data_IF_759257800092
#
_entry.id   IF_759257800092
#
_cell.length_a   1.000
_cell.length_b   1.000
_cell.length_c   1.000
_cell.angle_alpha   90.00
_cell.angle_beta   90.00
_cell.angle_gamma   90.00
#
_symmetry.space_group_name_H-M   'P 1'
#
loop_
_entity.id
_entity.type
_entity.pdbx_description
1 polymer ?
#
# COMPACT_ATOMS: atom_id res chain seq x y z
N UNK A 1 -15.58 14.83 21.94
CA UNK A 1 -15.62 14.13 20.26
C UNK A 1 -14.46 13.07 20.93
N UNK A 2 -15.14 11.79 20.68
CA UNK A 2 -13.86 10.94 20.57
C UNK A 2 -12.92 10.81 19.52
N UNK A 3 -11.85 10.74 19.86
CA UNK A 3 -10.44 10.51 19.02
C UNK A 3 -10.53 9.16 18.16
N UNK A 4 -10.97 9.00 16.99
CA UNK A 4 -10.89 7.57 16.18
C UNK A 4 -9.17 7.20 16.62
N UNK A 5 -9.79 5.75 16.38
CA UNK A 5 -8.28 5.03 16.45
C UNK A 5 -7.85 4.42 15.34
N UNK A 6 -6.90 4.81 14.95
CA UNK A 6 -6.70 4.60 13.72
C UNK A 6 -5.05 5.03 13.17
N UNK A 7 -4.41 3.43 12.53
CA UNK A 7 -2.95 3.48 13.29
C UNK A 7 -2.30 2.34 12.08
N UNK A 8 -1.05 2.52 11.85
CA UNK A 8 -0.73 0.97 11.09
C UNK A 8 0.00 0.32 11.98
N UNK A 9 -0.26 -1.05 11.62
CA UNK A 9 0.64 -2.19 12.85
C UNK A 9 1.21 -3.42 11.55
N UNK A 10 2.62 -3.62 11.89
CA UNK A 10 3.33 -4.62 10.85
C UNK A 10 2.02 -6.00 10.58
N UNK A 11 2.40 -6.25 9.66
CA UNK A 11 1.60 -7.37 9.25
C UNK A 11 2.48 -8.85 9.51
N UNK A 12 1.63 -9.56 10.62
CA UNK A 12 2.23 -10.52 11.39
C UNK A 12 1.85 -11.83 10.40
N UNK A 13 2.49 -12.82 10.93
CA UNK A 13 2.25 -14.35 10.15
C UNK A 13 0.69 -15.10 10.16
N UNK A 14 0.42 -14.68 11.39
CA UNK A 14 -1.31 -14.75 11.30
C UNK A 14 -2.11 -14.31 10.40
N UNK A 15 -1.52 -13.24 9.76
CA UNK A 15 -2.22 -12.31 8.61
C UNK A 15 -2.46 -12.81 7.64
N UNK A 16 -1.86 -14.08 7.36
CA UNK A 16 -2.04 -14.87 5.57
C UNK A 16 -2.70 -15.20 5.11
N UNK A 17 -3.65 -15.41 6.13
CA UNK A 17 -5.55 -15.22 5.44
C UNK A 17 -6.05 -14.35 4.81
N UNK A 18 -5.91 -13.36 5.63
CA UNK A 18 -6.82 -12.15 5.51
C UNK A 18 -5.81 -11.48 4.19
N UNK A 19 -4.76 -11.51 3.90
CA UNK A 19 -3.83 -10.96 2.99
C UNK A 19 -4.29 -11.79 1.62
N UNK A 20 -4.51 -12.94 1.89
CA UNK A 20 -5.09 -14.02 0.41
C UNK A 20 -6.62 -12.92 -0.02
N UNK A 21 -7.30 -13.06 0.97
CA UNK A 21 -9.07 -12.68 0.72
C UNK A 21 -8.14 -11.24 0.07
N UNK A 22 -7.63 -10.20 0.62
CA UNK A 22 -7.78 -8.84 0.10
C UNK A 22 -6.88 -9.08 -1.12
N UNK A 23 -6.15 -9.93 -1.90
CA UNK A 23 -5.21 -9.88 -2.84
C UNK A 23 -6.21 -10.24 -4.07
N UNK A 24 -6.70 -11.13 -3.75
CA UNK A 24 -8.14 -11.91 -4.36
C UNK A 24 -9.50 -11.26 -4.67
N UNK A 25 -9.12 -10.18 -4.17
CA UNK A 25 -10.58 -9.48 -3.98
C UNK A 25 -10.99 -8.85 -5.83
N UNK A 26 -11.92 -8.81 -5.92
CA UNK A 26 -12.48 -8.88 -7.64
C UNK A 26 -11.40 -7.37 -8.00
N UNK A 27 -11.89 -6.46 -7.18
CA UNK A 27 -11.33 -5.15 -7.80
C UNK A 27 -9.89 -4.87 -7.94
N UNK A 28 -9.40 -5.57 -6.09
CA UNK A 28 -8.02 -5.40 -6.24
C UNK A 28 -7.35 -6.51 -7.62
N UNK A 29 -7.69 -7.22 -7.56
CA UNK A 29 -7.22 -7.97 -8.94
C UNK A 29 -7.23 -7.17 -10.71
N UNK A 30 -8.63 -6.61 -10.64
CA UNK A 30 -8.59 -5.92 -11.60
C UNK A 30 -7.43 -4.87 -11.79
N UNK A 31 -7.40 -4.19 -10.57
CA UNK A 31 -6.70 -2.85 -10.69
C UNK A 31 -4.65 -3.53 -10.56
N UNK A 32 -4.44 -4.55 -10.68
CA UNK A 32 -3.42 -5.31 -10.71
C UNK A 32 -2.96 -5.67 -11.66
N UNK A 33 -1.33 -5.39 -12.48
CA UNK A 33 -0.98 -5.49 -13.32
C UNK A 33 -1.13 -7.32 -13.72
N UNK A 34 -0.92 -8.17 -12.64
CA UNK A 34 -1.52 -9.49 -13.41
C UNK A 34 -2.75 -9.34 -12.89
N UNK A 35 -3.87 -9.96 -13.51
CA UNK A 35 -5.35 -10.19 -12.99
C UNK A 35 -5.60 -11.04 -12.47
N UNK A 36 -4.70 -11.90 -13.08
CA UNK A 36 -5.23 -14.04 -12.48
C UNK A 36 -5.09 -13.86 -10.96
N UNK A 37 -6.15 -15.14 -10.59
CA UNK A 37 -6.51 -15.07 -9.64
C UNK A 37 -5.06 -15.96 -8.97
N UNK A 38 -5.16 -15.74 -7.50
CA UNK A 38 -3.79 -16.23 -7.29
C UNK A 38 -4.38 -17.23 -6.02
N UNK A 39 -3.80 -18.44 -5.98
CA UNK A 39 -3.59 -19.68 -5.59
C UNK A 39 -3.03 -19.38 -4.31
N UNK A 40 -3.82 -20.02 -3.21
CA UNK A 40 -2.88 -20.38 -1.80
C UNK A 40 -1.65 -21.07 -1.63
N UNK A 41 -1.09 -21.52 -2.68
CA UNK A 41 0.36 -22.39 -2.99
C UNK A 41 0.89 -20.78 -3.42
N UNK A 42 0.84 -20.44 -4.31
CA UNK A 42 1.60 -19.19 -4.54
C UNK A 42 1.55 -18.45 -3.36
N UNK A 43 0.45 -17.58 -2.89
CA UNK A 43 0.02 -16.69 -1.93
C UNK A 43 1.07 -17.34 -0.78
N UNK A 44 1.52 -18.33 -0.21
CA UNK A 44 1.92 -19.16 0.61
C UNK A 44 3.00 -18.52 0.83
N UNK A 45 3.75 -19.45 -0.40
CA UNK A 45 5.05 -18.86 -0.77
C UNK A 45 5.62 -17.26 -0.54
N UNK A 46 4.69 -16.58 -1.58
CA UNK A 46 5.12 -15.22 -1.52
C UNK A 46 5.11 -14.86 0.29
N UNK A 47 4.05 -15.45 0.56
CA UNK A 47 3.83 -14.37 1.69
C UNK A 47 4.77 -14.84 2.84
N UNK A 48 5.14 -15.86 3.18
CA UNK A 48 6.49 -16.36 4.17
C UNK A 48 7.88 -15.62 3.35
N UNK A 49 8.06 -15.48 1.98
CA UNK A 49 9.01 -15.12 1.52
C UNK A 49 9.21 -13.18 1.72
N UNK A 50 8.10 -12.53 1.89
CA UNK A 50 7.76 -11.34 2.17
C UNK A 50 8.13 -10.72 3.78
N UNK A 51 7.26 -11.57 4.79
CA UNK A 51 7.49 -11.88 5.19
C UNK A 51 9.17 -11.68 6.32
N UNK A 52 9.90 -12.51 5.63
CA UNK A 52 11.19 -12.66 5.93
C UNK A 52 11.94 -11.24 5.07
N UNK A 53 11.52 -10.54 4.33
CA UNK A 53 12.26 -9.91 3.71
C UNK A 53 12.82 -8.88 4.02
N UNK A 54 14.01 -8.39 4.70
CA UNK A 54 14.51 -6.86 5.22
C UNK A 54 14.37 -5.67 4.47
N UNK A 55 13.61 -5.84 3.16
CA UNK A 55 13.63 -5.08 2.24
C UNK A 55 12.07 -4.47 1.74
N UNK A 56 11.39 -4.98 2.48
CA UNK A 56 10.04 -4.76 3.06
C UNK A 56 9.62 -4.99 3.93
N UNK A 57 8.33 -3.62 3.97
CA UNK A 57 7.59 -2.76 4.96
C UNK A 57 5.96 -3.37 4.52
N UNK A 58 5.68 -4.06 5.23
CA UNK A 58 4.23 -4.43 5.24
C UNK A 58 3.36 -4.16 6.55
N UNK A 59 2.48 -3.43 6.36
CA UNK A 59 1.30 -2.72 7.09
C UNK A 59 -0.07 -3.49 6.99
N UNK A 60 -0.70 -3.42 8.30
CA UNK A 60 -2.05 -3.00 8.07
C UNK A 60 -3.12 -1.89 8.71
N UNK A 61 -3.88 -1.24 7.79
CA UNK A 61 -4.33 0.03 8.41
C UNK A 61 -5.49 -0.87 9.10
N UNK A 62 -5.27 -0.18 10.96
CA UNK A 62 -6.41 -0.69 11.75
C UNK A 62 -7.29 0.86 12.19
N UNK A 63 -8.64 -0.30 11.98
CA UNK A 63 -9.56 1.57 12.25
C UNK A 63 -10.55 0.88 13.92
N UNK A 64 -10.99 1.24 14.82
CA UNK A 64 -11.43 1.42 15.96
C UNK A 64 -11.68 -0.21 15.66
N UNK A 65 -10.64 -1.16 16.34
CA UNK A 65 -10.14 -2.35 16.38
C UNK A 65 -10.55 -3.62 15.04
N UNK A 66 -11.11 -2.86 13.89
CA UNK A 66 -10.94 -3.43 12.39
C UNK A 66 -9.88 -3.44 11.77
N UNK A 67 -8.97 -4.45 11.14
CA UNK A 67 -7.72 -4.51 10.36
C UNK A 67 -8.83 -4.03 8.89
N UNK A 68 -8.34 -2.83 8.07
CA UNK A 68 -9.20 -2.16 6.64
C UNK A 68 -8.67 -2.27 5.84
N UNK A 69 -7.63 -2.64 5.91
CA UNK A 69 -6.46 -2.30 4.47
C UNK A 69 -4.71 -3.03 4.98
N UNK A 70 -4.52 -2.25 3.82
CA UNK A 70 -2.81 -3.25 3.85
C UNK A 70 -2.24 -2.20 2.74
N UNK A 71 -0.84 -2.03 3.29
CA UNK A 71 0.20 -1.10 2.54
C UNK A 71 1.72 -1.96 2.35
N UNK A 72 2.31 -2.10 1.54
CA UNK A 72 3.45 -2.80 1.27
C UNK A 72 4.18 -1.94 0.48
N UNK A 73 5.94 -1.35 1.21
CA UNK A 73 6.29 -0.85 0.41
C UNK A 73 7.76 -1.90 0.16
N UNK A 74 8.29 -1.75 -0.95
CA UNK A 74 9.27 -2.60 -1.44
C UNK A 74 10.41 -2.10 -1.54
N UNK A 75 11.74 -2.04 -0.80
CA UNK A 75 12.48 -1.32 -0.97
C UNK A 75 13.57 -1.73 -1.93
N UNK A 76 13.88 -1.22 -3.04
CA UNK A 76 14.74 -1.51 -4.46
C UNK A 76 15.74 -1.70 -4.32
N UNK A 77 16.43 0.38 -3.66
CA UNK A 77 17.29 0.73 -3.85
C UNK A 77 17.10 1.54 -2.58
N UNK A 78 18.52 2.07 -2.26
CA UNK A 78 18.73 2.76 -0.90
C UNK A 78 17.69 3.92 -0.67
N UNK A 79 16.89 3.92 0.09
CA UNK A 79 16.07 5.03 0.59
C UNK A 79 14.80 5.18 -0.76
N UNK A 80 14.62 3.94 -1.45
CA UNK A 80 13.94 3.95 -2.63
C UNK A 80 12.81 2.84 -3.25
N UNK A 81 11.97 3.38 -2.84
CA UNK A 81 10.35 1.97 -2.63
C UNK A 81 9.11 2.08 -3.55
N UNK A 82 8.46 1.10 -3.60
CA UNK A 82 7.90 0.85 -4.50
C UNK A 82 6.53 0.61 -3.41
N UNK A 83 5.19 1.37 -4.09
CA UNK A 83 4.23 1.41 -3.03
C UNK A 83 3.27 0.50 -3.64
N UNK A 84 2.64 -0.45 -3.04
CA UNK A 84 1.26 -1.34 -3.29
C UNK A 84 0.27 -1.43 -1.83
N UNK A 85 -0.95 -0.83 -2.63
CA UNK A 85 -1.95 -0.54 -1.22
C UNK A 85 -3.26 -1.18 -2.07
N UNK A 86 -3.78 -1.48 -0.71
CA UNK A 86 -5.40 -1.61 -0.65
C UNK A 86 -6.24 -1.86 0.10
N UNK A 87 -7.90 -1.09 0.39
CA UNK A 87 -8.44 -0.78 1.16
C UNK A 87 -9.72 -2.05 1.13
N UNK A 88 -9.78 -2.46 2.33
CA UNK A 88 -11.19 -3.42 2.05
C UNK A 88 -12.48 -3.21 1.50
N UNK A 89 -13.19 -3.57 0.88
CA UNK A 89 -14.36 -3.53 -0.03
C UNK A 89 -15.37 -2.73 0.87
N UNK A 90 -15.57 -3.13 1.95
CA UNK A 90 -17.21 -2.80 2.95
C UNK A 90 -16.30 -1.15 3.56
N UNK A 91 -14.94 -0.64 3.20
CA UNK A 91 -14.43 0.46 3.66
C UNK A 91 -13.77 1.66 2.45
N UNK A 92 -14.36 1.26 1.18
CA UNK A 92 -13.74 1.87 -0.03
C UNK A 92 -14.48 2.89 -0.14
N UNK A 93 -13.90 4.16 -0.69
CA UNK A 93 -14.95 5.62 -0.72
C UNK A 93 -14.82 6.25 0.69
N UNK A 94 -14.62 6.08 1.44
CA UNK A 94 -14.45 6.95 2.68
C UNK A 94 -13.01 7.44 3.17
N UNK A 95 -11.96 7.72 2.00
CA UNK A 95 -10.94 8.32 2.64
C UNK A 95 -9.76 7.53 2.97
N UNK A 96 -10.01 6.10 2.88
CA UNK A 96 -9.13 5.35 3.90
C UNK A 96 -8.15 5.06 2.89
N UNK A 97 -7.85 5.76 1.78
CA UNK A 97 -6.61 5.12 0.80
C UNK A 97 -5.57 6.36 1.00
N UNK A 98 -6.36 7.71 0.90
CA UNK A 98 -5.08 8.78 1.27
C UNK A 98 -4.34 8.69 2.71
N UNK A 99 -5.60 8.70 3.67
CA UNK A 99 -4.84 7.71 5.54
C UNK A 99 -4.20 7.34 5.26
N UNK A 100 -4.11 5.79 4.67
CA UNK A 100 -2.97 4.23 4.65
C UNK A 100 -1.64 5.39 3.95
N UNK A 101 -1.50 5.71 2.91
CA UNK A 101 -0.48 6.60 2.44
C UNK A 101 0.21 7.75 3.29
N UNK A 102 -0.16 8.10 3.70
CA UNK A 102 -0.36 9.60 4.68
C UNK A 102 0.57 8.84 6.29
N UNK A 103 -0.13 7.85 6.63
CA UNK A 103 0.71 7.08 7.79
C UNK A 103 1.68 6.06 7.34
N UNK A 104 1.79 6.04 6.02
CA UNK A 104 2.97 4.78 5.89
C UNK A 104 4.22 5.76 5.70
N UNK A 105 4.12 6.95 4.98
CA UNK A 105 5.30 8.10 4.79
C UNK A 105 5.65 8.65 5.87
N UNK A 106 4.26 8.60 6.93
CA UNK A 106 5.20 9.35 8.50
C UNK A 106 6.07 7.99 8.84
N UNK A 107 5.47 6.43 9.29
CA UNK A 107 6.32 5.66 9.17
C UNK A 107 7.48 5.53 8.64
N UNK A 108 7.59 5.69 7.25
CA UNK A 108 9.06 5.43 6.54
C UNK A 108 10.05 6.64 6.91
N UNK A 109 9.41 7.62 7.70
CA UNK A 109 10.21 9.07 8.31
C UNK A 109 10.95 8.20 9.51
N UNK A 110 10.11 7.71 10.39
CA UNK A 110 10.75 7.08 11.79
C UNK A 110 11.95 6.42 11.47
N UNK A 111 11.90 5.81 9.78
CA UNK A 111 13.75 5.01 10.23
C UNK A 111 14.22 5.62 8.96
N UNK A 112 13.79 6.68 8.41
CA UNK A 112 14.37 7.24 7.12
C UNK A 112 14.03 8.96 7.49
N UNK A 113 15.74 9.53 7.15
CA UNK A 113 15.43 11.01 7.53
C UNK A 113 14.78 11.54 5.77
N UNK A 114 14.91 10.45 4.69
CA UNK A 114 14.59 11.23 3.02
C UNK A 114 14.01 9.88 2.83
N UNK A 115 12.87 9.78 2.13
CA UNK A 115 12.90 8.76 1.28
C UNK A 115 11.92 8.53 -0.23
N UNK A 116 12.39 8.44 -1.11
CA UNK A 116 11.56 8.35 -2.53
C UNK A 116 10.27 7.17 -2.35
N UNK A 117 9.42 7.81 -2.98
CA UNK A 117 7.66 6.54 -2.84
C UNK A 117 7.99 7.07 -4.47
N UNK A 118 7.56 5.73 -5.08
CA UNK A 118 6.78 5.54 -6.09
C UNK A 118 5.85 4.44 -6.34
N UNK A 119 4.97 4.77 -7.12
CA UNK A 119 3.90 3.76 -7.71
C UNK A 119 3.62 3.68 -9.17
N UNK A 120 2.81 3.05 -9.40
CA UNK A 120 2.73 2.02 -10.88
C UNK A 120 0.91 2.20 -10.85
N UNK A 121 0.16 2.81 -11.54
CA UNK A 121 -1.45 2.44 -11.52
C UNK A 121 -1.60 2.83 -12.61
N UNK A 122 -2.92 1.73 -13.49
CA UNK A 122 -3.16 1.40 -13.85
C UNK A 122 -4.45 2.48 -14.78
N UNK A 123 -4.51 3.14 -15.82
CA UNK A 123 -5.24 4.05 -16.64
C UNK A 123 -6.59 3.50 -15.67
N UNK A 124 -7.06 2.86 -15.53
CA UNK A 124 -8.84 2.53 -15.57
C UNK A 124 -8.87 2.87 -13.93
N UNK A 125 -7.44 3.03 -13.08
CA UNK A 125 -7.71 2.97 -11.52
C UNK A 125 -7.49 4.62 -11.00
N UNK A 126 -9.07 4.95 -11.22
CA UNK A 126 -9.19 6.56 -11.31
C UNK A 126 -9.07 6.77 -9.80
N UNK A 127 -9.83 6.04 -8.76
CA UNK A 127 -8.99 6.35 -6.92
C UNK A 127 -7.98 6.35 -7.01
N UNK A 128 -7.15 5.67 -6.90
CA UNK A 128 -5.52 5.70 -7.03
C UNK A 128 -4.98 6.73 -7.49
N UNK A 129 -5.29 7.34 -8.78
CA UNK A 129 -4.47 8.68 -9.52
C UNK A 129 -5.06 9.74 -8.60
N UNK A 130 -6.39 9.81 -8.05
CA UNK A 130 -6.69 11.01 -7.61
C UNK A 130 -6.07 10.89 -6.03
N UNK A 131 -5.74 10.05 -5.46
CA UNK A 131 -5.18 9.78 -3.80
C UNK A 131 -3.57 10.52 -3.94
N UNK A 132 -2.90 9.97 -5.07
CA UNK A 132 -1.50 10.05 -5.27
C UNK A 132 -0.91 11.85 -5.55
N UNK A 133 -2.33 12.14 -6.77
CA UNK A 133 -2.07 13.64 -6.87
C UNK A 133 -2.65 14.06 -5.96
N UNK A 134 -4.00 14.23 -5.27
CA UNK A 134 -3.85 14.89 -3.41
C UNK A 134 -2.94 14.84 -2.57
N UNK A 135 -2.68 13.68 -2.79
CA UNK A 135 -0.81 13.86 -1.77
C UNK A 135 0.45 14.35 -2.45
N UNK A 136 0.20 14.99 -3.59
CA UNK A 136 1.61 15.90 -3.84
C UNK A 136 2.56 14.94 -4.67
N UNK A 137 2.57 13.80 -4.95
CA UNK A 137 2.90 12.75 -5.82
C UNK A 137 3.09 13.23 -7.23
N UNK A 138 4.12 13.00 -7.91
CA UNK A 138 4.41 13.67 -9.60
C UNK A 138 3.95 13.20 -10.13
N UNK A 139 2.92 13.23 -11.33
CA UNK A 139 2.62 12.03 -12.05
C UNK A 139 3.22 12.73 -13.43
N UNK A 140 3.38 11.39 -13.80
CA UNK A 140 4.17 10.98 -15.70
C UNK A 140 3.34 9.71 -15.89
N UNK A 141 3.33 9.50 -17.50
CA UNK A 141 2.45 8.60 -18.25
C UNK A 141 3.76 7.95 -18.90
N UNK A 142 3.98 6.20 -18.62
CA UNK A 142 4.78 5.76 -19.86
C UNK A 142 4.23 4.54 -20.46
N UNK A 143 3.53 4.21 -21.52
CA UNK A 143 3.52 2.78 -22.00
C UNK A 143 1.95 2.48 -21.01
N UNK A 144 0.92 3.55 -21.58
CA UNK A 144 -0.17 3.82 -20.75
C UNK A 144 0.10 3.55 -18.94
N UNK A 145 0.87 3.58 -18.58
CA UNK A 145 0.69 3.20 -17.17
C UNK A 145 1.27 4.82 -16.53
N UNK A 146 0.27 5.18 -15.65
CA UNK A 146 0.56 5.90 -15.19
C UNK A 146 1.57 5.96 -13.85
N UNK A 147 2.60 6.76 -13.67
CA UNK A 147 3.65 6.48 -12.73
C UNK A 147 3.74 7.74 -11.61
N UNK A 148 3.84 7.70 -10.65
CA UNK A 148 3.44 8.65 -9.48
C UNK A 148 5.12 8.62 -8.56
N UNK A 149 5.60 9.43 -8.31
CA UNK A 149 6.56 9.97 -7.14
C UNK A 149 6.88 10.62 -6.67
N UNK A 150 7.04 10.70 -5.68
CA UNK A 150 7.27 11.83 -3.95
C UNK A 150 8.38 11.49 -3.37
N UNK A 151 9.65 12.56 -3.25
CA UNK A 151 10.08 12.57 -2.25
C UNK A 151 9.67 13.13 -0.86
N UNK A 152 9.92 12.07 0.04
CA UNK A 152 9.51 12.88 1.84
C UNK A 152 10.77 12.83 2.39
N UNK A 153 10.37 13.80 3.25
CA UNK A 153 11.97 14.14 4.33
C UNK A 153 11.17 14.52 5.31
N UNK A 154 11.82 14.86 6.54
CA UNK A 154 11.30 15.42 8.19
C UNK A 154 11.19 16.99 7.78
N UNK A 155 11.89 17.63 7.35
CA UNK A 155 12.71 19.15 6.81
C UNK A 155 11.58 19.61 5.76
N UNK A 156 10.37 19.63 6.17
CA UNK A 156 9.26 20.25 5.49
C UNK A 156 9.56 21.79 5.70
#
# INVERSE_FOLDING_TARGET
MEKQNIYLRKVLQSDIKLIFEWANDKDARNNSFKTKEITWAEHETWFENTLKDLKTRHYILCYNGNDIGQIRIKIEEENQGKISYSIDKAYRGLGFGKIILQLCENALLEEFKDFYLYADVKKSNIASQVIFKTLGYNESIENDVFKYNKKININK
#
